data_IF_717656972493
#
_entry.id   IF_717656972493
#
_cell.length_a   1.000
_cell.length_b   1.000
_cell.length_c   1.000
_cell.angle_alpha   90.00
_cell.angle_beta   90.00
_cell.angle_gamma   90.00
#
_symmetry.space_group_name_H-M   'P 1'
#
loop_
_entity.id
_entity.type
_entity.pdbx_description
1 polymer ?
#
# COMPACT_ATOMS: atom_id res chain seq x y z
N UNK A 1 39.99 32.37 -7.43
CA UNK A 1 38.51 31.84 -7.71
C UNK A 1 38.47 30.82 -6.85
N UNK A 2 37.84 30.60 -6.03
CA UNK A 2 37.40 30.14 -4.99
C UNK A 2 35.49 29.72 -4.08
N UNK A 3 34.66 28.54 -5.83
CA UNK A 3 33.64 29.12 -5.24
C UNK A 3 33.35 27.29 -5.23
N UNK A 4 34.56 26.50 -5.35
CA UNK A 4 33.82 25.19 -4.94
C UNK A 4 33.67 24.30 -3.58
N UNK A 5 33.93 25.24 -2.32
CA UNK A 5 33.96 24.79 -1.09
C UNK A 5 32.83 24.79 -0.27
N UNK A 6 31.92 26.05 -0.75
CA UNK A 6 30.77 26.09 -0.21
C UNK A 6 29.72 25.58 -0.75
N UNK A 7 29.47 24.93 -1.93
CA UNK A 7 28.52 24.11 -2.17
C UNK A 7 28.60 22.73 -1.77
N UNK A 8 29.40 22.00 -1.41
CA UNK A 8 29.14 20.97 -0.66
C UNK A 8 29.26 21.08 0.74
N UNK A 9 29.40 21.93 1.37
CA UNK A 9 28.77 22.05 3.09
C UNK A 9 27.28 22.23 2.89
N UNK A 10 26.97 22.73 1.82
CA UNK A 10 25.08 23.02 1.97
C UNK A 10 24.63 21.79 1.67
N UNK A 11 24.91 20.85 0.57
CA UNK A 11 24.34 19.39 0.12
C UNK A 11 24.64 18.72 1.19
N UNK A 12 25.94 18.70 2.44
CA UNK A 12 25.50 17.71 3.50
C UNK A 12 24.69 18.58 4.74
N UNK A 13 24.19 19.16 5.06
CA UNK A 13 23.63 20.19 5.84
C UNK A 13 22.09 19.78 5.83
N UNK A 14 21.30 19.66 4.20
CA UNK A 14 20.05 19.46 3.49
C UNK A 14 20.09 17.95 4.18
N UNK A 15 20.79 16.52 3.92
CA UNK A 15 20.49 15.64 4.05
C UNK A 15 20.51 14.95 5.87
N UNK A 16 21.03 16.04 6.71
CA UNK A 16 21.14 15.46 8.07
C UNK A 16 19.66 15.57 9.02
N UNK A 17 19.24 17.00 8.15
CA UNK A 17 17.80 17.98 8.26
C UNK A 17 16.70 16.54 8.02
N UNK A 18 16.64 16.03 6.91
CA UNK A 18 15.71 14.95 6.28
C UNK A 18 15.46 14.07 7.15
N UNK A 19 16.92 13.46 7.86
CA UNK A 19 17.13 11.72 8.11
C UNK A 19 16.28 12.32 9.84
N UNK A 20 16.89 13.65 10.61
CA UNK A 20 16.62 13.83 11.75
C UNK A 20 15.25 13.70 11.97
N UNK A 21 13.88 14.37 11.26
CA UNK A 21 12.83 14.50 10.92
C UNK A 21 12.27 13.11 11.17
N UNK A 22 12.37 12.12 10.11
CA UNK A 22 11.46 11.08 10.02
C UNK A 22 12.11 10.06 11.20
N UNK A 23 13.39 10.12 11.86
CA UNK A 23 13.66 9.17 12.75
C UNK A 23 12.95 9.59 14.05
N UNK A 24 12.61 10.82 14.48
CA UNK A 24 11.87 11.39 15.62
C UNK A 24 10.50 10.85 15.17
N UNK A 25 9.43 11.09 14.03
CA UNK A 25 8.53 10.80 14.05
C UNK A 25 8.16 10.31 12.44
N UNK A 26 8.28 9.33 12.41
CA UNK A 26 8.35 8.64 10.91
C UNK A 26 6.81 9.24 9.56
N UNK A 27 5.70 8.80 10.79
CA UNK A 27 4.89 9.63 10.50
C UNK A 27 4.60 11.18 9.30
N UNK A 28 4.75 11.98 10.49
CA UNK A 28 4.79 13.26 10.11
C UNK A 28 5.98 13.72 8.88
N UNK A 29 6.99 12.99 8.95
CA UNK A 29 8.16 12.84 8.02
C UNK A 29 7.25 11.98 6.44
N UNK A 30 6.85 11.43 6.51
CA UNK A 30 6.28 11.31 5.13
C UNK A 30 4.81 11.61 4.65
N UNK A 31 4.04 11.64 5.60
CA UNK A 31 2.42 12.55 5.44
C UNK A 31 2.35 13.71 5.34
N UNK A 32 3.23 14.41 6.14
CA UNK A 32 3.51 16.04 5.98
C UNK A 32 4.32 16.87 5.55
N UNK A 33 5.02 16.03 4.26
CA UNK A 33 6.04 17.16 3.57
C UNK A 33 5.27 17.87 2.91
N UNK A 34 6.24 19.05 2.89
CA UNK A 34 5.58 19.83 1.81
C UNK A 34 5.54 19.69 0.34
N UNK A 35 4.52 20.29 -0.40
CA UNK A 35 4.49 20.11 -1.71
C UNK A 35 3.76 18.61 -2.60
N UNK A 36 3.41 17.77 -1.61
CA UNK A 36 2.92 16.55 -1.53
C UNK A 36 1.51 16.25 -1.23
N UNK A 37 1.01 17.42 -1.02
CA UNK A 37 -0.72 16.75 0.02
C UNK A 37 -1.11 16.36 -0.77
N UNK A 38 -2.46 15.41 -0.11
CA UNK A 38 -2.68 14.59 -0.15
C UNK A 38 -4.16 15.02 -0.68
N UNK A 39 -4.44 16.82 -0.88
CA UNK A 39 -5.77 17.48 -1.20
C UNK A 39 -5.22 17.50 -3.01
N UNK A 40 -3.87 17.68 -3.01
CA UNK A 40 -3.41 17.43 -4.62
C UNK A 40 -3.46 16.77 -5.26
N UNK A 41 -3.54 15.56 -5.02
CA UNK A 41 -3.05 13.94 -5.58
C UNK A 41 -4.61 13.85 -5.68
N UNK A 42 -5.71 14.04 -4.37
CA UNK A 42 -7.46 14.07 -4.63
C UNK A 42 -7.68 14.71 -5.84
N UNK A 43 -7.44 15.88 -5.76
CA UNK A 43 -8.00 16.79 -6.77
C UNK A 43 -8.05 16.12 -8.32
N UNK A 44 -6.98 15.65 -8.23
CA UNK A 44 -6.23 15.48 -9.72
C UNK A 44 -7.37 13.77 -10.33
N UNK A 45 -7.51 13.28 -9.05
CA UNK A 45 -8.38 11.91 -9.59
C UNK A 45 -9.52 12.66 -9.72
N UNK A 46 -10.21 13.68 -9.03
CA UNK A 46 -11.39 14.19 -9.46
C UNK A 46 -11.63 15.09 -10.54
N UNK A 47 -10.74 15.46 -11.21
CA UNK A 47 -10.89 16.30 -11.96
C UNK A 47 -10.95 15.09 -13.36
N UNK A 48 -10.04 13.98 -13.66
CA UNK A 48 -10.31 12.88 -14.33
C UNK A 48 -11.41 12.36 -14.19
N UNK A 49 -11.70 11.71 -13.26
CA UNK A 49 -13.46 10.96 -13.04
C UNK A 49 -14.04 12.20 -13.97
N UNK A 50 -14.63 13.22 -13.40
CA UNK A 50 -15.46 14.16 -13.47
C UNK A 50 -15.21 14.39 -15.40
N UNK A 51 -13.74 14.57 -15.71
CA UNK A 51 -13.58 14.37 -17.26
C UNK A 51 -14.17 13.18 -18.09
N UNK A 52 -14.16 11.82 -17.20
CA UNK A 52 -14.71 10.84 -17.71
C UNK A 52 -16.23 10.52 -17.83
N UNK A 53 -16.86 10.82 -16.51
CA UNK A 53 -18.08 11.16 -16.74
C UNK A 53 -18.97 12.07 -17.17
N UNK A 54 -18.72 13.09 -17.71
CA UNK A 54 -18.77 14.09 -18.63
C UNK A 54 -19.04 13.50 -20.28
N UNK A 55 -17.69 12.90 -20.80
CA UNK A 55 -17.67 12.32 -22.16
C UNK A 55 -18.82 11.36 -21.61
N UNK A 56 -18.50 10.18 -20.96
CA UNK A 56 -19.40 9.27 -21.32
C UNK A 56 -20.99 9.34 -20.80
N UNK A 57 -21.20 10.42 -20.63
CA UNK A 57 -22.83 10.85 -20.84
C UNK A 57 -22.88 12.14 -21.66
N UNK A 58 -21.85 12.51 -22.17
CA UNK A 58 -22.69 13.11 -23.55
C UNK A 58 -22.56 12.17 -24.39
N UNK A 59 -21.47 10.76 -24.70
CA UNK A 59 -21.87 9.17 -25.72
C UNK A 59 -23.04 8.85 -25.41
N UNK A 60 -23.60 8.76 -24.35
CA UNK A 60 -24.80 8.22 -23.69
C UNK A 60 -25.80 8.86 -24.23
N UNK A 61 -25.78 10.32 -24.26
CA UNK A 61 -26.58 11.21 -24.40
C UNK A 61 -27.08 11.17 -26.32
N UNK A 62 -25.97 10.98 -26.86
CA UNK A 62 -26.20 10.62 -28.58
C UNK A 62 -26.68 9.39 -28.75
N UNK A 63 -26.38 8.51 -27.85
CA UNK A 63 -26.91 6.98 -28.11
C UNK A 63 -28.42 7.15 -28.10
N UNK A 64 -28.95 7.17 -27.04
CA UNK A 64 -30.51 7.42 -26.49
C UNK A 64 -31.05 8.56 -27.64
N UNK A 65 -30.44 9.74 -28.27
CA UNK A 65 -31.13 10.99 -29.03
C UNK A 65 -31.39 11.96 -28.03
N UNK A 66 -30.98 11.95 -26.48
CA UNK A 66 -30.97 13.22 -26.31
C UNK A 66 -31.02 14.41 -26.16
N UNK A 67 -31.21 15.48 -25.89
CA UNK A 67 -30.06 17.03 -25.96
C UNK A 67 -29.51 17.07 -24.95
N UNK A 68 -28.33 17.49 -25.40
CA UNK A 68 -26.75 18.21 -24.49
C UNK A 68 -27.45 18.84 -23.39
N UNK A 69 -26.84 18.59 -22.06
CA UNK A 69 -27.20 19.17 -20.91
C UNK A 69 -28.15 18.53 -20.62
N UNK A 70 -29.39 18.35 -20.93
CA UNK A 70 -31.09 18.11 -20.47
C UNK A 70 -31.23 16.15 -20.43
N UNK A 71 -30.14 15.47 -20.98
CA UNK A 71 -30.57 14.47 -20.61
C UNK A 71 -29.78 13.77 -18.99
N UNK A 72 -30.69 13.10 -18.90
CA UNK A 72 -30.34 12.45 -17.38
C UNK A 72 -30.39 10.91 -17.25
N UNK A 73 -29.60 10.49 -16.54
CA UNK A 73 -29.62 9.01 -16.62
C UNK A 73 -30.30 7.87 -15.59
N UNK A 74 -31.14 7.51 -15.91
CA UNK A 74 -32.18 6.57 -15.33
C UNK A 74 -31.11 5.66 -14.21
N UNK A 75 -31.68 6.08 -12.81
CA UNK A 75 -31.43 4.83 -12.00
C UNK A 75 -30.81 3.71 -12.24
N UNK A 76 -32.07 2.94 -13.20
CA UNK A 76 -31.92 1.41 -13.61
C UNK A 76 -32.35 1.89 -14.65
N UNK A 77 -31.65 0.46 -15.93
CA UNK A 77 -32.45 0.76 -17.30
C UNK A 77 -31.10 0.52 -17.93
N UNK A 78 -31.25 0.15 -19.30
CA UNK A 78 -30.24 -0.15 -20.51
C UNK A 78 -29.15 1.29 -20.48
N UNK A 79 -29.96 2.53 -20.46
CA UNK A 79 -29.09 3.64 -20.25
C UNK A 79 -28.15 3.99 -19.28
N UNK A 80 -28.25 3.24 -17.82
CA UNK A 80 -27.49 3.45 -16.99
C UNK A 80 -26.14 2.09 -17.25
N UNK A 81 -26.13 1.08 -17.50
CA UNK A 81 -25.35 0.38 -18.23
C UNK A 81 -24.97 0.62 -19.43
N UNK A 82 -25.22 1.10 -20.26
CA UNK A 82 -24.52 1.86 -21.69
C UNK A 82 -23.86 2.60 -21.32
N UNK A 83 -24.12 3.91 -20.15
CA UNK A 83 -22.98 5.07 -19.48
C UNK A 83 -22.18 4.33 -18.70
N UNK A 84 -21.99 3.25 -17.63
CA UNK A 84 -21.28 2.42 -17.08
C UNK A 84 -20.43 1.85 -18.15
N UNK A 85 -20.76 1.26 -18.93
CA UNK A 85 -19.97 1.09 -20.27
C UNK A 85 -18.87 1.82 -20.84
N UNK A 86 -19.27 2.89 -21.47
CA UNK A 86 -18.72 4.11 -21.63
C UNK A 86 -17.75 5.47 -20.44
N UNK A 87 -18.39 4.78 -19.14
CA UNK A 87 -16.95 5.23 -18.25
C UNK A 87 -16.25 4.12 -17.99
N UNK A 88 -16.03 2.91 -18.18
CA UNK A 88 -15.41 1.72 -17.78
C UNK A 88 -14.72 2.01 -19.34
N UNK A 89 -15.17 2.53 -20.89
CA UNK A 89 -14.49 2.09 -21.46
C UNK A 89 -13.54 3.23 -21.75
N UNK A 90 -14.02 4.75 -21.52
CA UNK A 90 -12.81 6.15 -21.67
C UNK A 90 -12.20 6.23 -20.54
N UNK A 91 -12.58 5.83 -19.22
CA UNK A 91 -11.64 5.45 -18.17
C UNK A 91 -10.17 4.55 -18.72
N UNK A 92 -10.50 3.40 -18.96
CA UNK A 92 -9.40 2.50 -19.93
C UNK A 92 -8.21 3.07 -20.81
N UNK A 93 -8.89 3.66 -21.80
CA UNK A 93 -8.64 3.82 -23.28
C UNK A 93 -7.63 5.63 -22.67
N UNK A 94 -8.05 6.20 -21.25
CA UNK A 94 -7.04 7.11 -20.75
C UNK A 94 -6.05 6.62 -19.84
N UNK A 95 -6.25 5.35 -19.42
CA UNK A 95 -5.33 4.81 -18.10
C UNK A 95 -4.81 3.68 -18.62
N UNK A 96 -4.60 3.21 -19.77
CA UNK A 96 -3.93 2.17 -20.94
C UNK A 96 -2.59 2.56 -20.10
N UNK A 97 -2.17 3.82 -20.83
CA UNK A 97 -0.52 4.43 -20.89
C UNK A 97 -0.54 4.37 -19.66
N UNK A 98 -0.36 4.59 -18.76
CA UNK A 98 -0.32 4.79 -17.68
C UNK A 98 -0.19 3.89 -16.86
N UNK A 99 -1.15 2.50 -16.61
CA UNK A 99 -1.19 1.16 -16.00
C UNK A 99 0.08 0.55 -16.88
N UNK A 100 0.50 0.38 -18.00
CA UNK A 100 1.48 -0.25 -18.73
C UNK A 100 2.97 0.44 -17.92
N UNK A 101 2.82 1.49 -18.23
CA UNK A 101 4.17 2.17 -17.98
C UNK A 101 4.59 1.86 -16.40
N UNK A 102 3.46 2.13 -15.16
CA UNK A 102 3.81 2.23 -13.94
C UNK A 102 3.85 0.98 -13.65
N UNK A 103 2.75 -0.14 -13.97
CA UNK A 103 2.40 -1.44 -13.12
C UNK A 103 3.39 -2.83 -14.09
N UNK A 104 3.25 -3.16 -15.33
CA UNK A 104 3.50 -4.26 -15.77
C UNK A 104 5.30 -4.15 -16.33
N UNK A 105 5.71 -2.93 -16.53
CA UNK A 105 7.50 -2.72 -16.02
C UNK A 105 7.86 -2.93 -15.17
N UNK A 106 7.06 -2.78 -13.78
CA UNK A 106 7.53 -2.77 -12.54
C UNK A 106 7.68 -4.12 -12.16
N UNK A 107 6.46 -5.26 -11.93
CA UNK A 107 5.81 -6.61 -11.74
C UNK A 107 7.07 -7.32 -11.30
N UNK A 108 7.99 -7.47 -12.13
CA UNK A 108 9.37 -8.32 -11.76
C UNK A 108 10.57 -7.90 -11.00
N UNK A 109 9.94 -6.38 -11.13
CA UNK A 109 10.84 -5.97 -9.81
C UNK A 109 10.70 -5.73 -8.60
N UNK A 110 9.37 -5.74 -8.11
CA UNK A 110 8.51 -5.83 -7.61
C UNK A 110 8.69 -7.00 -6.44
N UNK A 111 8.44 -8.23 -7.82
CA UNK A 111 8.68 -9.34 -7.14
C UNK A 111 10.27 -9.61 -6.64
N UNK A 112 11.18 -9.48 -7.51
CA UNK A 112 12.53 -9.61 -7.15
C UNK A 112 12.45 -9.02 -6.00
N UNK A 113 12.40 -7.56 -5.20
CA UNK A 113 12.42 -6.74 -3.65
C UNK A 113 11.79 -7.88 -2.55
N UNK A 114 10.60 -8.30 -3.14
CA UNK A 114 10.15 -9.27 -2.18
C UNK A 114 11.07 -10.71 -2.20
N UNK A 115 11.15 -11.00 -3.19
CA UNK A 115 11.74 -12.15 -2.92
C UNK A 115 13.25 -11.87 -2.16
N UNK A 116 13.89 -11.47 -2.32
CA UNK A 116 15.30 -10.72 -1.69
C UNK A 116 14.92 -10.79 -0.41
N UNK A 117 13.81 -10.22 0.07
CA UNK A 117 13.25 -9.90 1.36
C UNK A 117 13.22 -11.37 1.95
N UNK A 118 12.27 -12.36 1.37
CA UNK A 118 12.39 -13.63 1.89
C UNK A 118 13.59 -14.49 2.08
N UNK A 119 14.51 -13.96 1.15
CA UNK A 119 16.43 -14.65 1.11
C UNK A 119 16.31 -14.14 2.44
N UNK A 120 15.87 -12.89 3.06
CA UNK A 120 17.24 -12.14 4.23
C UNK A 120 16.04 -12.79 5.35
N UNK A 121 14.82 -12.93 5.33
CA UNK A 121 14.23 -13.35 6.81
C UNK A 121 14.82 -15.20 6.58
N UNK A 122 15.15 -16.05 5.80
CA UNK A 122 15.36 -17.51 6.22
C UNK A 122 16.65 -17.07 6.43
N UNK A 123 17.68 -16.48 6.17
CA UNK A 123 19.33 -16.11 6.78
C UNK A 123 19.01 -15.94 8.24
N UNK A 124 18.15 -14.82 8.42
CA UNK A 124 17.59 -14.93 10.10
C UNK A 124 16.89 -15.89 10.82
N UNK A 125 16.96 -17.00 10.14
CA UNK A 125 16.47 -17.89 10.40
C UNK A 125 15.24 -17.97 10.77
N UNK A 126 13.79 -17.25 10.40
CA UNK A 126 12.67 -16.46 10.76
C UNK A 126 11.85 -17.45 9.89
N UNK A 127 12.45 -17.54 9.00
CA UNK A 127 11.82 -19.19 7.98
C UNK A 127 12.94 -20.15 7.57
N UNK A 128 12.14 -21.19 7.34
CA UNK A 128 12.60 -22.39 6.80
C UNK A 128 12.98 -22.17 5.27
N UNK A 129 14.09 -22.91 4.86
CA UNK A 129 14.36 -23.43 3.15
C UNK A 129 12.67 -23.30 2.72
N UNK A 130 12.30 -24.24 2.76
CA UNK A 130 11.31 -25.06 2.37
C UNK A 130 10.08 -24.18 2.22
N UNK A 131 9.73 -23.55 3.87
CA UNK A 131 8.62 -22.07 3.85
C UNK A 131 9.31 -20.75 2.84
N UNK A 132 10.50 -20.77 2.82
CA UNK A 132 10.97 -19.66 1.51
C UNK A 132 10.58 -20.29 0.22
N UNK A 133 11.45 -21.32 -0.06
CA UNK A 133 10.64 -21.79 -1.48
C UNK A 133 8.72 -21.93 -1.94
N UNK A 134 8.64 -22.27 -0.74
CA UNK A 134 7.13 -22.23 -0.87
C UNK A 134 6.26 -21.08 -1.45
N UNK A 135 6.86 -19.96 -0.67
CA UNK A 135 6.43 -18.59 -0.10
C UNK A 135 7.01 -17.62 -1.91
N UNK A 136 8.10 -18.13 -2.43
CA UNK A 136 8.35 -17.80 -3.34
C UNK A 136 8.14 -18.23 -4.79
N UNK A 137 8.20 -19.45 -4.61
CA UNK A 137 6.24 -19.95 -5.45
C UNK A 137 5.51 -19.20 -5.59
N UNK A 138 4.82 -19.45 -4.92
CA UNK A 138 3.35 -18.52 -4.57
C UNK A 138 3.39 -16.80 -5.68
N UNK A 139 5.16 -16.28 -4.79
CA UNK A 139 5.09 -14.91 -5.18
C UNK A 139 5.49 -14.86 -6.90
N UNK A 140 6.39 -15.76 -7.52
CA UNK A 140 6.55 -16.03 -8.37
C UNK A 140 4.75 -16.45 -9.63
N UNK A 141 3.86 -17.10 -9.16
CA UNK A 141 2.91 -17.66 -9.88
C UNK A 141 1.52 -16.23 -9.84
N UNK A 142 2.01 -15.81 -8.72
CA UNK A 142 0.98 -14.66 -8.76
C UNK A 142 0.93 -13.70 -9.58
N UNK A 143 -0.47 -13.87 -10.44
CA UNK A 143 -0.76 -12.92 -11.52
C UNK A 143 -0.57 -11.56 -10.78
N UNK A 144 -0.52 -9.99 -12.15
CA UNK A 144 -0.63 -8.85 -11.23
C UNK A 144 -1.61 -8.41 -12.56
N UNK A 145 -3.04 -7.90 -12.91
CA UNK A 145 -3.53 -7.61 -13.43
C UNK A 145 -3.92 -6.39 -13.00
N UNK A 146 -4.35 -5.44 -14.28
CA UNK A 146 -4.24 -3.45 -14.34
C UNK A 146 -6.04 -4.06 -14.75
N UNK A 147 -6.55 -2.95 -14.60
CA UNK A 147 -7.78 -3.06 -15.52
C UNK A 147 -7.59 -3.24 -16.91
N UNK A 148 -6.83 -2.98 -18.24
CA UNK A 148 -6.45 -3.10 -19.23
C UNK A 148 -6.24 -4.66 -19.22
N UNK A 149 -6.02 -5.11 -18.48
CA UNK A 149 -5.16 -6.61 -18.60
C UNK A 149 -6.86 -7.56 -18.07
N UNK A 150 -7.52 -6.99 -17.39
CA UNK A 150 -8.86 -7.82 -17.05
C UNK A 150 -9.44 -7.61 -18.00
N UNK A 151 -10.30 -6.33 -18.64
CA UNK A 151 -10.99 -5.91 -19.79
C UNK A 151 -10.35 -6.76 -21.27
N UNK A 152 -9.34 -6.69 -21.35
CA UNK A 152 -8.71 -7.81 -22.71
C UNK A 152 -9.45 -9.04 -22.36
N UNK A 153 -8.96 -9.15 -21.11
CA UNK A 153 -9.17 -10.42 -20.85
C UNK A 153 -10.65 -11.60 -20.52
N UNK A 154 -11.91 -10.54 -20.35
CA UNK A 154 -13.10 -10.53 -19.94
C UNK A 154 -13.87 -9.61 -20.47
N UNK A 155 -13.75 -8.61 -21.03
CA UNK A 155 -14.61 -7.58 -21.52
C UNK A 155 -14.94 -7.87 -22.95
N UNK A 156 -14.35 -8.82 -23.59
CA UNK A 156 -14.98 -8.96 -24.88
C UNK A 156 -16.29 -10.41 -24.90
N UNK A 157 -16.53 -10.79 -23.53
CA UNK A 157 -17.10 -12.07 -23.84
C UNK A 157 -18.63 -11.57 -23.39
N UNK A 158 -18.98 -10.63 -23.24
CA UNK A 158 -20.43 -9.54 -22.70
C UNK A 158 -20.83 -10.53 -21.95
N UNK A 159 -19.78 -11.06 -21.01
CA UNK A 159 -20.28 -11.44 -19.82
C UNK A 159 -19.88 -10.59 -18.25
N UNK A 160 -20.76 -9.36 -18.45
CA UNK A 160 -20.67 -8.58 -17.40
C UNK A 160 -20.74 -9.37 -15.68
N UNK A 161 -21.31 -10.46 -15.94
CA UNK A 161 -21.35 -11.72 -14.58
C UNK A 161 -19.89 -12.31 -14.45
N UNK A 162 -19.14 -12.14 -14.97
CA UNK A 162 -17.59 -12.50 -14.52
C UNK A 162 -17.19 -12.35 -13.26
N UNK A 163 -17.09 -12.50 -12.48
CA UNK A 163 -17.15 -12.52 -10.72
C UNK A 163 -15.81 -11.86 -10.29
N UNK A 164 -14.42 -12.04 -11.26
CA UNK A 164 -13.32 -11.69 -11.59
C UNK A 164 -13.42 -9.63 -11.61
N UNK A 165 -14.59 -9.63 -12.47
CA UNK A 165 -14.61 -8.79 -13.59
C UNK A 165 -15.98 -7.24 -12.31
N UNK A 166 -16.56 -8.27 -12.08
CA UNK A 166 -17.47 -8.20 -10.67
C UNK A 166 -16.54 -7.32 -9.42
N UNK A 167 -15.48 -8.49 -9.11
CA UNK A 167 -15.15 -7.81 -7.91
C UNK A 167 -14.40 -6.58 -8.01
N UNK A 168 -13.84 -6.72 -9.33
CA UNK A 168 -13.25 -5.45 -10.35
C UNK A 168 -13.75 -4.20 -9.74
N UNK A 169 -15.01 -4.20 -10.36
CA UNK A 169 -15.79 -2.72 -10.29
C UNK A 169 -16.28 -2.60 -8.68
N UNK A 170 -16.71 -3.86 -7.95
CA UNK A 170 -16.71 -3.58 -6.46
C UNK A 170 -16.07 -2.61 -5.94
N UNK A 171 -14.30 -2.76 -6.12
CA UNK A 171 -13.34 -2.54 -5.36
C UNK A 171 -12.87 -1.40 -6.26
N UNK A 172 -12.91 -1.55 -7.67
CA UNK A 172 -11.99 -0.20 -8.17
C UNK A 172 -13.32 0.90 -8.78
N UNK A 173 -14.24 0.64 -9.06
CA UNK A 173 -15.38 1.09 -9.93
C UNK A 173 -15.62 0.65 -11.03
N UNK A 174 -16.28 1.57 -11.55
CA UNK A 174 -16.66 1.41 -13.42
C UNK A 174 -15.45 1.99 -13.89
N UNK A 175 -14.99 2.77 -13.43
CA UNK A 175 -14.13 3.90 -14.01
C UNK A 175 -12.66 3.92 -13.17
N UNK A 176 -12.39 2.75 -12.81
CA UNK A 176 -11.34 2.18 -12.19
C UNK A 176 -10.66 3.42 -11.26
N UNK A 177 -11.24 4.37 -11.10
CA UNK A 177 -10.36 5.41 -10.08
C UNK A 177 -10.27 5.78 -8.72
N UNK A 178 -10.68 4.83 -7.94
CA UNK A 178 -10.83 4.36 -6.61
C UNK A 178 -9.33 3.80 -6.07
N UNK A 179 -8.96 4.83 -4.97
CA UNK A 179 -7.96 4.13 -4.36
C UNK A 179 -7.13 2.92 -3.81
N UNK A 180 -7.60 2.41 -4.60
CA UNK A 180 -7.74 0.63 -3.57
C UNK A 180 -6.77 -0.20 -4.57
N UNK A 181 -6.38 -1.70 -3.99
CA UNK A 181 -5.70 -2.80 -4.24
C UNK A 181 -6.30 -3.99 -3.84
N UNK A 182 -6.20 -4.87 -4.38
CA UNK A 182 -6.74 -6.03 -3.65
C UNK A 182 -5.75 -7.44 -4.16
N UNK A 183 -5.92 -8.22 -3.26
CA UNK A 183 -5.69 -9.80 -3.59
C UNK A 183 -6.67 -11.04 -3.82
N UNK A 184 -6.62 -11.98 -4.61
CA UNK A 184 -7.65 -12.66 -4.72
C UNK A 184 -6.93 -13.93 -5.50
N UNK A 185 -8.37 -15.00 -5.53
CA UNK A 185 -7.40 -16.01 -6.02
C UNK A 185 -8.61 -16.78 -7.48
N UNK A 186 -8.16 -16.88 -8.29
CA UNK A 186 -9.17 -17.20 -9.65
C UNK A 186 -8.57 -18.79 -10.20
N UNK A 187 -9.43 -19.93 -9.35
CA UNK A 187 -9.13 -21.40 -9.44
C UNK A 187 -7.85 -22.11 -9.27
N UNK A 188 -7.57 -21.53 -7.77
CA UNK A 188 -5.65 -21.54 -7.09
C UNK A 188 -4.90 -20.57 -7.28
N UNK A 189 -5.16 -19.57 -8.78
CA UNK A 189 -3.87 -19.15 -9.58
C UNK A 189 -4.13 -17.82 -8.59
N UNK A 190 -2.90 -17.28 -7.68
CA UNK A 190 -3.18 -15.91 -6.73
C UNK A 190 -3.18 -15.22 -7.94
N UNK A 191 -3.69 -13.98 -7.72
CA UNK A 191 -3.53 -12.79 -8.28
C UNK A 191 -3.79 -11.51 -7.71
N UNK A 192 -3.40 -10.09 -7.97
CA UNK A 192 -3.50 -8.77 -7.56
C UNK A 192 -3.77 -7.95 -8.35
N UNK A 193 -4.67 -6.86 -7.98
CA UNK A 193 -5.28 -6.05 -9.05
C UNK A 193 -4.67 -4.56 -8.22
N UNK A 194 -4.69 -3.42 -8.84
CA UNK A 194 -3.85 -2.41 -8.66
C UNK A 194 -5.29 -1.51 -9.12
N UNK A 195 -6.25 -0.39 -8.58
CA UNK A 195 -6.68 -0.33 -9.16
C UNK A 195 -6.27 1.40 -9.62
N UNK A 196 -6.27 1.56 -10.94
CA UNK A 196 -5.76 3.05 -11.88
C UNK A 196 -6.07 4.17 -10.99
N UNK A 197 -7.11 3.85 -10.36
CA UNK A 197 -6.83 5.52 -8.87
C UNK A 197 -5.65 6.03 -8.06
N UNK A 198 -4.85 4.54 -7.35
CA UNK A 198 -4.01 4.61 -7.02
C UNK A 198 -2.86 5.24 -7.83
N UNK A 199 -3.09 4.99 -9.12
CA UNK A 199 -1.56 5.07 -9.90
C UNK A 199 -1.75 6.44 -10.33
N UNK A 200 -2.82 6.92 -10.81
CA UNK A 200 -3.47 8.64 -10.71
C UNK A 200 -2.62 9.70 -9.64
N UNK A 201 -3.06 9.06 -8.66
CA UNK A 201 -2.37 9.69 -7.15
C UNK A 201 -1.38 10.02 -6.87
N UNK A 202 -0.27 8.86 -7.94
CA UNK A 202 1.39 9.05 -7.92
C UNK A 202 2.07 10.80 -7.99
N UNK A 203 3.13 10.64 -7.53
CA UNK A 203 4.13 11.85 -7.80
C UNK A 203 4.43 11.47 -8.96
N UNK A 204 4.28 12.75 -10.14
CA UNK A 204 4.24 13.01 -11.44
C UNK A 204 3.22 12.03 -12.63
N UNK A 205 1.99 11.80 -11.58
CA UNK A 205 0.72 10.89 -12.49
C UNK A 205 1.03 10.19 -13.13
N UNK A 206 2.18 9.35 -13.29
CA UNK A 206 2.08 8.26 -14.53
C UNK A 206 3.41 8.69 -15.47
N UNK A 207 3.83 10.16 -15.37
CA UNK A 207 4.54 10.02 -16.80
C UNK A 207 6.12 9.67 -16.44
N UNK A 208 6.00 9.26 -15.19
CA UNK A 208 8.11 9.48 -14.54
C UNK A 208 7.96 7.34 -14.10
N UNK A 209 8.63 6.77 -14.64
CA UNK A 209 8.63 5.43 -14.35
C UNK A 209 9.49 4.94 -13.10
N UNK A 210 10.32 6.07 -12.43
CA UNK A 210 10.82 5.88 -11.17
C UNK A 210 9.86 6.24 -10.34
N UNK A 211 9.12 7.38 -10.33
CA UNK A 211 8.27 7.70 -8.99
C UNK A 211 6.72 6.78 -9.36
N UNK A 212 6.75 6.64 -10.56
CA UNK A 212 5.54 5.29 -10.71
C UNK A 212 6.15 3.81 -9.97
N UNK A 213 7.34 3.46 -10.13
CA UNK A 213 7.75 2.15 -9.16
C UNK A 213 7.88 2.46 -7.49
N UNK A 214 8.38 4.27 -7.20
CA UNK A 214 8.38 4.22 -5.69
C UNK A 214 6.66 4.55 -5.36
N UNK A 215 5.64 4.95 -6.04
CA UNK A 215 4.38 4.70 -5.74
C UNK A 215 3.74 3.27 -5.47
N UNK A 216 4.29 2.70 -6.36
CA UNK A 216 3.93 0.94 -6.14
C UNK A 216 4.22 0.11 -5.47
N UNK A 217 5.72 0.03 -5.25
CA UNK A 217 6.64 -1.05 -4.40
C UNK A 217 5.58 -1.81 -3.12
N UNK A 218 5.39 -0.18 -2.27
CA UNK A 218 4.63 -0.69 -1.52
C UNK A 218 3.46 -1.41 -1.15
N UNK A 219 2.29 -0.90 -1.99
CA UNK A 219 0.92 -1.43 -2.29
C UNK A 219 1.09 -2.83 -3.05
N UNK A 220 1.77 -2.51 -4.22
CA UNK A 220 1.88 -4.56 -4.80
C UNK A 220 2.58 -5.21 -4.18
N UNK A 221 3.72 -4.67 -3.09
CA UNK A 221 4.36 -5.90 -2.68
C UNK A 221 3.30 -6.25 -1.21
N UNK A 222 2.66 -5.29 -0.87
CA UNK A 222 1.16 -5.91 0.51
C UNK A 222 0.23 -6.72 0.08
N UNK A 223 -0.12 -6.22 -1.54
CA UNK A 223 -1.20 -7.50 -1.97
C UNK A 223 -0.45 -8.36 -2.20
N UNK A 224 0.65 -8.14 -2.62
CA UNK A 224 1.69 -9.88 -3.18
C UNK A 224 1.46 -10.82 -1.67
N UNK A 225 2.01 -9.94 -0.52
CA UNK A 225 2.06 -10.26 1.19
C UNK A 225 0.79 -10.97 1.21
N UNK A 226 -0.40 -10.53 0.94
CA UNK A 226 -1.51 -11.45 1.45
C UNK A 226 -1.53 -12.89 1.07
N UNK A 227 -0.93 -13.19 0.17
CA UNK A 227 -0.74 -14.86 -0.25
C UNK A 227 0.36 -15.18 0.35
N UNK A 228 0.98 -14.50 1.07
CA UNK A 228 2.11 -15.39 1.90
C UNK A 228 1.94 -14.90 3.56
N UNK A 229 0.61 -14.28 3.90
CA UNK A 229 0.35 -13.68 5.59
C UNK A 229 0.48 -14.38 6.25
N UNK A 230 -0.22 -13.93 7.70
CA UNK A 230 -0.67 -14.82 8.98
C UNK A 230 -1.91 -15.56 8.51
N UNK A 231 -2.81 -15.62 7.76
CA UNK A 231 -3.75 -16.20 7.28
C UNK A 231 -3.16 -17.71 6.62
N UNK A 232 -2.10 -17.63 5.98
CA UNK A 232 -1.16 -18.44 4.82
C UNK A 232 -0.36 -19.40 5.66
N UNK A 233 0.13 -18.79 6.54
CA UNK A 233 1.72 -19.32 7.36
C UNK A 233 1.82 -18.77 8.85
N UNK A 234 0.36 -19.14 9.37
CA UNK A 234 0.43 -18.79 11.11
C UNK A 234 1.59 -18.65 11.82
N UNK A 235 2.28 -19.78 11.59
CA UNK A 235 3.33 -20.46 12.62
C UNK A 235 4.56 -19.50 12.21
N UNK A 236 4.84 -18.56 11.21
CA UNK A 236 5.93 -17.88 10.93
C UNK A 236 5.61 -16.46 11.81
N UNK A 237 4.39 -16.00 11.70
CA UNK A 237 3.91 -14.96 12.23
C UNK A 237 3.59 -14.88 13.46
N UNK A 238 3.68 -15.86 14.52
CA UNK A 238 2.77 -15.97 15.55
C UNK A 238 4.20 -15.01 17.04
N UNK A 239 5.16 -15.74 16.31
CA UNK A 239 6.45 -14.77 17.52
C UNK A 239 6.15 -12.84 17.48
N UNK A 240 6.04 -12.46 15.93
CA UNK A 240 5.73 -11.54 15.46
C UNK A 240 4.64 -10.81 15.93
N UNK A 241 3.23 -11.35 16.11
CA UNK A 241 2.40 -10.96 16.05
C UNK A 241 1.89 -10.77 17.92
N UNK A 242 2.91 -11.98 18.53
CA UNK A 242 2.94 -12.16 20.02
C UNK A 242 3.46 -10.32 20.68
N UNK A 243 4.67 -10.44 19.87
CA UNK A 243 5.61 -8.93 20.32
C UNK A 243 4.42 -7.54 20.35
N UNK A 244 3.51 -7.46 18.98
CA UNK A 244 2.98 -6.54 18.18
C UNK A 244 1.73 -6.22 19.64
N UNK A 245 1.04 -7.22 19.90
CA UNK A 245 0.17 -7.95 20.83
C UNK A 245 0.82 -6.77 22.04
N UNK A 246 2.23 -7.51 23.13
CA UNK A 246 2.42 -6.49 23.89
C UNK A 246 2.83 -5.18 23.82
N UNK A 247 3.71 -4.75 22.25
CA UNK A 247 4.26 -3.41 22.50
C UNK A 247 3.44 -2.17 21.65
N UNK A 248 2.16 -2.82 21.21
CA UNK A 248 1.52 -1.72 20.24
C UNK A 248 0.10 -1.70 20.30
N UNK A 249 -0.53 -2.99 20.77
CA UNK A 249 -1.76 -3.80 20.68
C UNK A 249 -2.61 -2.69 21.02
N UNK A 250 -2.37 -1.45 22.13
CA UNK A 250 -3.46 -0.81 22.29
C UNK A 250 -3.71 0.79 21.29
N UNK A 251 -2.59 0.48 20.08
CA UNK A 251 -2.84 1.60 19.15
C UNK A 251 -3.69 1.26 18.17
N UNK A 252 -4.11 0.02 18.28
CA UNK A 252 -5.30 -0.95 17.45
C UNK A 252 -6.77 -0.58 17.69
N UNK A 253 -7.60 0.16 17.04
CA UNK A 253 -9.16 0.26 17.71
C UNK A 253 -9.54 -1.23 17.60
N UNK A 254 -10.98 -1.22 17.72
CA UNK A 254 -12.00 -2.36 17.67
C UNK A 254 -12.43 -1.52 16.20
N UNK A 255 -12.64 -2.49 15.74
CA UNK A 255 -14.25 -2.38 14.27
C UNK A 255 -15.52 -2.21 14.90
N UNK A 256 -16.57 -1.69 14.36
CA UNK A 256 -18.13 -1.60 14.54
C UNK A 256 -19.05 -2.46 15.16
N UNK A 257 -18.54 -3.69 14.65
CA UNK A 257 -19.09 -4.90 14.95
C UNK A 257 -19.52 -5.60 16.47
N UNK A 258 -20.68 -5.75 16.96
CA UNK A 258 -21.32 -6.01 18.01
C UNK A 258 -20.16 -7.15 18.87
N UNK A 259 -19.74 -7.70 18.39
CA UNK A 259 -18.77 -8.53 19.01
C UNK A 259 -17.56 -7.97 19.40
N UNK A 260 -17.02 -6.96 18.97
CA UNK A 260 -16.26 -6.28 19.53
C UNK A 260 -15.98 -5.31 20.08
N UNK A 261 -16.83 -4.69 20.11
CA UNK A 261 -17.85 -3.82 21.46
C UNK A 261 -18.06 -4.25 22.65
N UNK A 262 -18.30 -5.72 22.58
CA UNK A 262 -18.64 -6.86 24.16
C UNK A 262 -17.35 -7.20 24.18
N UNK A 263 -16.16 -7.67 23.09
CA UNK A 263 -14.70 -7.64 23.66
C UNK A 263 -13.79 -6.19 24.73
N UNK A 264 -14.44 -5.33 23.54
CA UNK A 264 -13.78 -3.82 24.13
C UNK A 264 -14.58 -3.55 25.92
N UNK A 265 -15.54 -3.67 26.10
CA UNK A 265 -16.58 -4.14 27.30
C UNK A 265 -15.74 -5.36 28.69
N UNK A 266 -14.96 -6.05 28.12
CA UNK A 266 -14.31 -6.95 29.18
C UNK A 266 -13.54 -6.10 30.09
N UNK A 267 -13.65 -6.28 31.49
CA UNK A 267 -12.88 -6.32 32.48
C UNK A 267 -11.30 -5.70 32.60
N UNK A 268 -10.30 -4.67 32.63
CA UNK A 268 -9.00 -4.43 32.32
C UNK A 268 -8.44 -5.78 33.17
N UNK A 269 -8.28 -6.62 33.79
CA UNK A 269 -7.48 -8.08 33.86
C UNK A 269 -7.56 -8.83 32.42
N UNK A 270 -8.34 -8.33 31.95
CA UNK A 270 -8.30 -8.90 30.30
C UNK A 270 -7.98 -8.55 29.49
N UNK A 271 -7.45 -7.42 29.91
CA UNK A 271 -6.14 -6.38 28.44
C UNK A 271 -5.56 -7.09 27.70
N UNK A 272 -4.72 -7.98 28.13
CA UNK A 272 -3.57 -8.85 27.32
C UNK A 272 -4.71 -9.61 26.26
N UNK A 273 -6.26 -10.61 26.50
CA UNK A 273 -6.70 -10.66 25.41
C UNK A 273 -7.05 -9.77 24.74
N UNK A 274 -7.61 -8.53 24.88
CA UNK A 274 -8.22 -7.35 24.30
C UNK A 274 -6.91 -7.31 23.27
N UNK A 275 -5.49 -6.95 23.68
CA UNK A 275 -4.56 -6.74 22.92
C UNK A 275 -4.03 -7.69 21.71
N UNK A 276 -4.14 -8.77 21.91
CA UNK A 276 -3.87 -10.09 21.43
C UNK A 276 -5.16 -10.56 20.50
N UNK A 277 -6.18 -10.07 20.89
CA UNK A 277 -7.46 -10.03 19.53
C UNK A 277 -7.10 -9.06 18.73
N UNK A 278 -7.16 -7.79 19.15
CA UNK A 278 -6.99 -6.29 18.49
C UNK A 278 -5.85 -7.03 17.38
N UNK A 279 -4.82 -7.37 17.50
CA UNK A 279 -3.44 -8.02 16.60
C UNK A 279 -3.93 -8.96 15.58
N UNK A 280 -4.79 -9.53 16.52
CA UNK A 280 -5.60 -11.03 15.30
C UNK A 280 -6.21 -10.39 14.07
N UNK A 281 -7.40 -9.79 14.58
CA UNK A 281 -8.20 -9.20 13.53
C UNK A 281 -7.49 -8.03 12.49
N UNK A 282 -6.51 -7.97 12.46
CA UNK A 282 -5.44 -6.82 11.08
C UNK A 282 -4.66 -8.01 11.41
N UNK A 283 -4.20 -9.05 11.41
CA UNK A 283 -2.91 -10.01 11.29
C UNK A 283 -2.75 -10.11 9.73
N UNK A 284 -3.89 -10.15 9.28
CA UNK A 284 -3.39 -10.24 7.65
C UNK A 284 -3.08 -9.01 7.25
N UNK A 285 -3.69 -8.07 6.97
CA UNK A 285 -3.30 -6.31 6.68
C UNK A 285 -1.95 -6.39 7.21
N UNK A 286 -1.73 -6.33 8.75
CA UNK A 286 -0.59 -6.05 9.22
C UNK A 286 0.72 -6.71 9.04
N UNK A 287 0.89 -8.31 8.09
CA UNK A 287 1.85 -8.85 7.31
C UNK A 287 1.89 -8.80 6.46
N UNK A 288 1.10 -8.26 5.51
CA UNK A 288 1.24 -8.33 4.34
C UNK A 288 1.71 -6.75 4.11
N UNK A 289 1.36 -5.42 4.78
CA UNK A 289 2.46 -4.85 5.27
C UNK A 289 3.95 -5.01 5.49
N UNK A 290 3.94 -5.74 6.29
CA UNK A 290 5.37 -6.41 6.87
C UNK A 290 6.71 -6.55 5.70
N UNK A 291 5.49 -7.10 4.89
CA UNK A 291 6.45 -7.31 3.41
C UNK A 291 6.11 -6.35 2.24
N UNK A 292 5.35 -5.38 2.33
CA UNK A 292 5.64 -4.21 1.87
C UNK A 292 6.88 -3.21 2.50
N UNK A 293 6.75 -3.27 3.92
CA UNK A 293 7.87 -3.25 4.28
C UNK A 293 9.15 -3.36 4.18
N UNK A 294 9.26 -4.43 3.86
CA UNK A 294 10.82 -5.64 3.67
C UNK A 294 11.06 -5.21 2.09
N UNK A 295 10.10 -4.97 0.91
CA UNK A 295 10.26 -4.61 -0.20
C UNK A 295 11.10 -3.53 -0.32
N UNK A 296 10.31 -2.09 0.33
CA UNK A 296 10.69 -1.03 0.39
C UNK A 296 12.54 -1.19 0.91
N UNK A 297 12.29 -1.51 1.72
CA UNK A 297 14.05 -2.07 2.58
C UNK A 297 14.80 -1.84 1.52
N UNK A 298 14.68 -2.80 0.77
CA UNK A 298 15.47 -3.79 0.00
C UNK A 298 16.03 -2.63 -1.11
N UNK A 299 14.80 -1.67 -1.82
CA UNK A 299 14.54 -0.62 -2.65
C UNK A 299 15.56 0.15 -2.07
N UNK A 300 15.29 0.54 -1.13
CA UNK A 300 16.18 1.83 -0.10
C UNK A 300 17.70 1.36 0.13
N UNK A 301 17.97 0.38 0.22
CA UNK A 301 19.53 0.30 0.36
C UNK A 301 20.23 0.11 -1.32
N UNK A 302 19.38 -0.10 -2.52
CA UNK A 302 19.79 0.79 -4.17
C UNK A 302 20.03 2.16 -4.04
N UNK A 303 19.45 2.78 -3.28
CA UNK A 303 19.38 4.09 -3.16
C UNK A 303 20.58 5.04 -2.58
N UNK A 304 20.93 6.45 -3.29
CA UNK A 304 21.61 7.48 -2.39
C UNK A 304 20.89 7.70 -1.40
N UNK A 305 21.93 8.37 0.00
CA UNK A 305 21.39 8.58 1.26
C UNK A 305 19.91 9.54 1.08
N UNK A 306 20.44 10.55 -0.01
CA UNK A 306 19.40 12.02 -0.01
C UNK A 306 18.35 11.37 -1.25
N UNK A 307 17.99 10.25 -1.54
CA UNK A 307 16.98 9.81 -2.07
C UNK A 307 15.72 8.97 -1.00
N UNK A 308 16.68 8.24 0.11
CA UNK A 308 15.52 7.22 0.64
C UNK A 308 14.04 8.28 1.14
N UNK A 309 14.60 9.17 1.79
CA UNK A 309 13.13 9.93 2.44
C UNK A 309 12.40 10.13 1.47
N UNK A 310 12.46 10.77 0.37
CA UNK A 310 11.79 11.04 -0.85
C UNK A 310 11.17 9.83 -1.53
N UNK A 311 11.63 8.74 -1.69
CA UNK A 311 11.26 7.28 -1.65
C UNK A 311 10.38 7.16 -0.31
N UNK A 312 10.62 7.04 0.48
CA UNK A 312 9.13 6.69 1.89
C UNK A 312 8.38 7.33 1.43
N UNK A 313 8.07 8.68 1.79
CA UNK A 313 7.55 9.44 1.25
C UNK A 313 5.94 9.11 0.15
N UNK A 314 6.67 8.89 -0.91
CA UNK A 314 6.22 8.65 -2.29
C UNK A 314 6.02 7.21 -2.11
N UNK A 315 6.16 6.25 -1.39
CA UNK A 315 5.72 5.16 -1.49
C UNK A 315 4.94 4.79 -0.28
N UNK A 316 4.68 5.56 0.65
CA UNK A 316 3.72 4.93 1.87
C UNK A 316 2.75 6.74 1.79
N UNK A 317 2.52 7.57 1.17
CA UNK A 317 1.35 8.43 1.18
C UNK A 317 0.40 7.99 0.61
N UNK A 318 0.04 6.93 -0.19
CA UNK A 318 -1.18 6.52 0.31
C UNK A 318 -1.78 5.66 1.33
N UNK A 319 -1.58 5.90 2.37
CA UNK A 319 -1.92 5.72 3.56
C UNK A 319 -1.79 6.79 4.68
N UNK A 320 -1.57 7.91 3.92
CA UNK A 320 -1.58 9.30 4.83
C UNK A 320 -3.20 9.74 4.83
N UNK A 321 -3.60 9.58 6.69
CA UNK A 321 -4.87 10.00 6.81
C UNK A 321 -6.09 8.76 7.04
N UNK A 322 -5.67 7.70 6.70
CA UNK A 322 -6.34 6.19 6.52
C UNK A 322 -6.82 6.16 7.74
N UNK A 323 -7.97 5.70 8.43
CA UNK A 323 -8.58 5.15 9.86
C UNK A 323 -8.55 3.52 9.74
N UNK A 324 -8.99 4.01 11.17
CA UNK A 324 -9.07 1.83 11.44
C UNK A 324 -10.30 1.79 10.65
N UNK A 325 -10.69 0.58 10.09
CA UNK A 325 -11.84 0.05 9.51
C UNK A 325 -12.30 -1.31 9.88
N UNK A 326 -11.39 -1.71 11.14
CA UNK A 326 -11.59 -2.92 11.86
C UNK A 326 -10.81 -4.23 10.81
N UNK A 327 -10.02 -4.16 9.96
CA UNK A 327 -9.54 -4.99 9.61
C UNK A 327 -8.34 -4.67 8.68
N UNK A 328 -8.43 -2.96 8.33
CA UNK A 328 -7.38 -1.74 8.11
C UNK A 328 -7.12 -1.29 9.22
N UNK A 329 -5.75 -1.41 9.74
CA UNK A 329 -4.82 -0.48 10.67
C UNK A 329 -4.98 1.30 10.22
N UNK A 330 -5.29 1.69 11.14
CA UNK A 330 -4.90 3.95 10.95
C UNK A 330 -3.52 3.39 10.18
N UNK A 331 -3.29 4.24 8.80
CA UNK A 331 -2.07 4.72 8.21
C UNK A 331 -1.28 5.09 9.13
N UNK A 332 -1.43 5.50 10.19
CA UNK A 332 -0.19 6.23 11.39
C UNK A 332 0.22 4.86 11.88
N UNK A 333 -0.63 3.64 12.59
CA UNK A 333 -0.11 2.65 13.29
C UNK A 333 0.52 1.77 11.95
N UNK A 334 0.09 1.46 10.25
CA UNK A 334 0.86 0.78 9.72
C UNK A 334 2.68 1.42 9.67
N UNK A 335 2.76 2.98 9.58
CA UNK A 335 3.56 3.79 8.97
C UNK A 335 4.41 3.29 10.51
N UNK A 336 3.85 3.74 11.95
CA UNK A 336 5.32 4.00 12.98
C UNK A 336 5.14 2.75 13.58
N UNK A 337 4.62 2.14 12.77
CA UNK A 337 4.96 0.60 14.12
C UNK A 337 5.65 -0.69 13.01
N UNK A 338 5.40 -0.37 11.53
CA UNK A 338 6.32 -1.39 10.77
C UNK A 338 7.62 -1.12 10.12
N UNK A 339 7.38 0.96 10.05
CA UNK A 339 9.01 1.50 9.52
C UNK A 339 9.72 1.65 10.71
N UNK A 340 9.20 2.44 11.84
CA UNK A 340 9.86 1.87 12.84
C UNK A 340 10.67 0.97 13.45
N UNK A 341 9.65 -0.12 13.41
CA UNK A 341 10.02 -0.89 14.34
C UNK A 341 11.05 -1.88 13.36
N UNK A 342 11.39 -1.79 11.71
CA UNK A 342 12.71 -2.22 11.16
C UNK A 342 13.68 -1.32 11.77
N UNK A 343 14.88 -2.33 12.02
CA UNK A 343 16.23 -1.59 12.18
C UNK A 343 17.26 -1.28 11.53
N UNK A 344 16.65 -1.54 10.19
CA UNK A 344 17.44 -1.71 8.70
C UNK A 344 16.98 -0.29 8.29
N UNK A 345 15.69 -0.26 8.05
CA UNK A 345 14.89 0.80 7.74
C UNK A 345 16.22 2.27 8.45
N UNK A 346 15.54 2.27 9.69
CA UNK A 346 16.48 3.05 10.31
C UNK A 346 18.19 3.77 10.21
N UNK A 347 18.77 2.41 9.90
CA UNK A 347 19.77 2.46 9.70
C UNK A 347 20.38 3.10 8.20
N UNK A 348 19.41 3.01 7.15
CA UNK A 348 19.47 3.65 5.72
C UNK A 348 18.75 4.76 6.23
N UNK A 349 18.11 5.18 6.63
CA UNK A 349 17.63 6.57 7.00
C UNK A 349 18.39 7.52 7.99
N UNK A 350 20.03 6.67 8.32
CA UNK A 350 20.84 7.22 8.84
C UNK A 350 20.25 7.60 10.78
N UNK A 351 19.57 7.48 11.06
CA UNK A 351 19.31 7.24 12.18
C UNK A 351 20.42 7.54 13.40
N UNK A 352 20.42 8.14 14.12
CA UNK A 352 21.17 8.06 15.73
C UNK A 352 20.71 7.20 16.61
N UNK A 353 21.64 6.36 16.96
CA UNK A 353 21.18 5.44 18.27
C UNK A 353 21.04 6.86 19.25
N UNK A 354 19.31 6.67 19.61
CA UNK A 354 19.93 7.68 20.90
C UNK A 354 20.65 7.07 21.98
N UNK A 355 21.37 8.26 22.89
CA UNK A 355 21.74 8.22 24.10
C UNK A 355 21.11 6.87 24.91
N UNK A 356 21.68 5.86 25.40
CA UNK A 356 20.21 5.16 26.48
C UNK A 356 20.15 6.29 27.38
N UNK A 357 20.48 6.91 28.24
CA UNK A 357 20.59 7.90 29.13
C UNK A 357 19.38 8.72 29.24
N UNK A 358 19.01 9.19 28.19
CA UNK A 358 17.99 10.38 28.72
C UNK A 358 16.27 10.10 27.81
N UNK A 359 15.78 8.82 27.57
CA UNK A 359 14.90 8.99 27.04
C UNK A 359 14.10 7.86 28.11
N UNK A 360 12.81 7.38 27.87
CA UNK A 360 11.86 6.55 28.24
C UNK A 360 12.13 5.41 27.00
N UNK A 361 12.50 4.19 27.51
CA UNK A 361 12.98 3.28 27.03
C UNK A 361 11.95 2.51 25.38
N UNK A 362 12.10 2.84 23.99
CA UNK A 362 10.90 3.09 23.39
C UNK A 362 10.71 2.13 23.11
N UNK A 363 9.12 1.71 22.87
CA UNK A 363 8.60 0.40 22.37
C UNK A 363 10.10 -0.33 21.32
N UNK A 364 9.94 -1.69 21.74
CA UNK A 364 10.35 -2.13 21.09
C UNK A 364 10.38 -2.53 19.45
N UNK A 365 10.75 -3.01 18.57
CA UNK A 365 10.14 -3.43 17.40
C UNK A 365 10.09 -4.61 17.17
N UNK A 366 9.27 -4.86 16.40
CA UNK A 366 8.73 -6.34 16.44
C UNK A 366 9.44 -6.56 14.77
N UNK A 367 9.72 -8.08 14.94
CA UNK A 367 10.26 -8.69 13.74
C UNK A 367 9.55 -10.30 14.02
N UNK A 368 9.63 -10.67 12.81
CA UNK A 368 9.31 -12.57 12.54
C UNK A 368 10.19 -13.02 13.45
N UNK A 369 11.34 -12.84 14.47
CA UNK A 369 12.40 -13.20 15.71
C UNK A 369 11.03 -13.12 16.71
N UNK A 370 10.44 -11.68 16.54
CA UNK A 370 9.61 -11.34 17.94
C UNK A 370 10.06 -10.15 18.28
N UNK A 371 9.92 -9.69 19.39
CA UNK A 371 10.75 -8.01 19.92
C UNK A 371 12.47 -8.66 19.32
N UNK A 372 12.70 -6.89 18.52
CA UNK A 372 14.18 -6.89 18.19
C UNK A 372 15.37 -6.80 18.71
N UNK A 373 16.65 -7.38 19.10
CA UNK A 373 17.43 -7.42 20.47
C UNK A 373 17.92 -5.87 20.86
N UNK A 374 17.44 -4.90 19.90
CA UNK A 374 17.96 -3.69 20.27
C UNK A 374 16.85 -2.67 20.69
N UNK A 375 16.81 -2.09 21.27
CA UNK A 375 15.60 -0.71 21.41
C UNK A 375 15.66 -0.38 19.56
N UNK A 376 14.36 0.11 19.43
CA UNK A 376 13.90 0.32 18.00
C UNK A 376 13.46 1.49 18.39
N UNK A 377 14.32 2.76 17.60
CA UNK A 377 14.64 4.33 18.31
C UNK A 377 13.71 5.16 17.04
#
# INVERSE_FOLDING_TARGET
>A
MNISILAITALTLVSTAQAADFCANPYDAICEAPGRTHAEREARVQLLLADVKNEALAETTLHFGGKEGKFKIPFFGREMLYYNDQIAKIAADRLTPLELNAVLDNVERVKGYLKDSLVEQNVFGNITDAERAQMTDIVDRTQVYTQFGLLKKYGGSGNLLNLNLLSYHMTCGFDGLSNNAFASLEKDTPYIVLCPGWLVRAVGAGADTSENFRNIIQVMSHELGHHIDAGKFPQIYTRFMGCLARQHGELLQFGKDWYESLIASLPPEYGKFTKLYKVFRHSREITADFWGAQSVRQYLATLAPNQRLESLQTAWSGICGSQDEGVHPTGRYRIEVLLRSDPEIHRLMGCAQPDRASVPAPKKGCTLSGASSGPVF
#
